data_IF_065739087361
#
_entry.id   IF_065739087361
#
_cell.length_a   1.000
_cell.length_b   1.000
_cell.length_c   1.000
_cell.angle_alpha   90.00
_cell.angle_beta   90.00
_cell.angle_gamma   90.00
#
_symmetry.space_group_name_H-M   'P 1'
#
loop_
_entity.id
_entity.type
_entity.pdbx_description
1 polymer ?
#
# COMPACT_ATOMS: atom_id res chain seq x y z
N UNK A 1 16.82 -31.20 17.52
CA UNK A 1 16.98 -31.14 15.66
C UNK A 1 15.59 -30.08 15.23
N UNK A 2 15.94 -29.11 14.34
CA UNK A 2 14.68 -28.53 13.94
C UNK A 2 14.35 -28.77 12.92
N UNK A 3 12.79 -28.64 12.61
CA UNK A 3 12.17 -29.67 11.47
C UNK A 3 12.52 -28.75 10.06
N UNK A 4 12.70 -29.91 9.11
CA UNK A 4 12.86 -28.97 7.53
C UNK A 4 11.86 -27.74 7.33
N UNK A 5 11.00 -27.90 7.63
CA UNK A 5 9.70 -26.98 7.67
C UNK A 5 10.38 -25.06 8.30
N UNK A 6 11.19 -25.60 9.45
CA UNK A 6 11.72 -24.66 9.97
C UNK A 6 12.71 -24.38 9.31
N UNK A 7 14.06 -25.03 9.05
CA UNK A 7 15.08 -24.93 8.42
C UNK A 7 14.86 -23.95 7.37
N UNK A 8 13.73 -24.89 6.23
CA UNK A 8 13.63 -23.40 4.83
C UNK A 8 12.64 -22.13 4.97
N UNK A 9 11.76 -21.89 6.26
CA UNK A 9 11.79 -20.92 7.01
C UNK A 9 12.37 -19.76 7.16
N UNK A 10 13.55 -20.64 7.94
CA UNK A 10 14.74 -19.60 8.92
C UNK A 10 15.39 -18.86 7.51
N UNK A 11 15.69 -19.99 6.48
CA UNK A 11 16.54 -19.52 5.11
C UNK A 11 15.86 -18.27 4.32
N UNK A 12 14.20 -18.55 4.38
CA UNK A 12 13.86 -17.73 3.37
C UNK A 12 13.63 -16.08 4.35
N UNK A 13 13.21 -15.90 5.53
CA UNK A 13 13.51 -14.95 6.13
C UNK A 13 14.96 -14.28 6.26
N UNK A 14 15.44 -15.19 6.73
CA UNK A 14 17.38 -14.73 7.01
C UNK A 14 17.27 -14.13 5.35
N UNK A 15 17.13 -14.73 4.09
CA UNK A 15 17.08 -14.26 2.82
C UNK A 15 16.73 -12.69 2.34
N UNK A 16 15.00 -12.83 2.72
CA UNK A 16 14.59 -11.50 2.87
C UNK A 16 14.79 -10.44 3.82
N UNK A 17 15.44 -10.43 4.69
CA UNK A 17 16.57 -9.53 5.49
C UNK A 17 17.27 -9.50 4.66
N UNK A 18 18.42 -10.17 4.24
CA UNK A 18 19.56 -10.27 3.08
C UNK A 18 19.11 -9.31 2.08
N UNK A 19 17.88 -9.10 1.43
CA UNK A 19 17.20 -8.45 -0.14
C UNK A 19 17.14 -7.17 0.46
N UNK A 20 16.72 -6.66 1.95
CA UNK A 20 16.43 -5.39 2.93
C UNK A 20 15.08 -5.60 2.56
N UNK A 21 14.67 -6.03 2.66
CA UNK A 21 12.86 -5.88 3.63
C UNK A 21 13.30 -5.82 4.69
N UNK A 22 12.37 -5.29 5.49
CA UNK A 22 12.45 -4.71 7.06
C UNK A 22 11.38 -5.96 7.77
N UNK A 23 10.22 -6.40 7.10
CA UNK A 23 9.65 -7.81 7.87
C UNK A 23 9.73 -8.56 6.40
N UNK A 24 9.26 -9.76 7.42
CA UNK A 24 8.95 -11.07 6.68
C UNK A 24 8.31 -12.09 7.39
N UNK A 25 6.81 -12.81 7.33
CA UNK A 25 6.02 -13.41 7.67
C UNK A 25 5.74 -14.75 7.21
N UNK A 26 5.07 -15.35 7.68
CA UNK A 26 4.70 -16.77 7.06
C UNK A 26 2.94 -16.96 7.40
N UNK A 27 2.33 -17.23 6.78
CA UNK A 27 1.10 -18.01 6.97
C UNK A 27 0.56 -19.07 5.99
N UNK A 28 -0.76 -19.27 6.52
CA UNK A 28 -0.86 -20.75 5.79
C UNK A 28 -1.90 -20.22 4.61
N UNK A 29 -1.48 -21.21 3.38
CA UNK A 29 -2.73 -20.35 2.21
C UNK A 29 -3.73 -21.18 2.41
N UNK A 30 -4.66 -20.56 2.90
CA UNK A 30 -6.19 -20.75 2.97
C UNK A 30 -7.16 -19.72 2.64
N UNK A 31 -8.86 -20.29 2.53
CA UNK A 31 -9.80 -19.25 2.41
C UNK A 31 -10.03 -18.36 2.99
N UNK A 32 -10.07 -17.25 2.82
CA UNK A 32 -10.79 -16.16 4.03
C UNK A 32 -12.00 -15.99 4.51
N UNK A 33 -12.26 -16.94 5.14
CA UNK A 33 -13.48 -16.92 5.37
C UNK A 33 -14.31 -15.64 6.48
N UNK A 34 -13.54 -14.99 7.54
CA UNK A 34 -13.57 -13.34 7.99
C UNK A 34 -13.68 -12.44 7.22
N UNK A 35 -12.98 -12.04 5.98
CA UNK A 35 -12.73 -11.13 5.05
C UNK A 35 -13.56 -11.28 3.81
N UNK A 36 -14.42 -12.65 3.65
CA UNK A 36 -15.41 -12.95 1.90
C UNK A 36 -16.97 -11.91 2.46
N UNK A 37 -17.54 -12.25 3.78
CA UNK A 37 -18.87 -11.52 3.77
C UNK A 37 -18.51 -10.18 4.16
N UNK A 38 -17.18 -9.46 4.51
CA UNK A 38 -17.03 -8.22 4.63
C UNK A 38 -16.38 -7.38 3.13
N UNK A 39 -16.19 -8.10 2.15
CA UNK A 39 -15.86 -7.73 1.02
C UNK A 39 -17.22 -7.48 0.47
N UNK A 40 -17.90 -8.77 0.49
CA UNK A 40 -19.32 -9.25 -0.18
C UNK A 40 -20.14 -7.75 0.13
N UNK A 41 -20.21 -7.89 1.32
CA UNK A 41 -20.81 -6.17 2.12
C UNK A 41 -20.47 -5.16 0.98
N UNK A 42 -19.22 -4.90 1.59
CA UNK A 42 -18.37 -3.89 0.96
C UNK A 42 -19.01 -3.20 -0.73
N UNK A 43 -18.74 -4.17 -1.45
CA UNK A 43 -19.61 -4.34 -2.49
C UNK A 43 -20.75 -3.77 -3.28
N UNK A 44 -21.58 -4.33 -2.20
CA UNK A 44 -23.04 -4.30 -2.32
C UNK A 44 -23.14 -2.94 -2.22
N UNK A 45 -22.70 -2.53 -1.11
CA UNK A 45 -22.82 -0.86 -0.78
C UNK A 45 -21.83 0.07 -1.85
N UNK A 46 -21.44 -0.44 -2.64
CA UNK A 46 -20.84 0.60 -3.81
C UNK A 46 -19.80 0.82 -3.40
N UNK A 47 -18.96 0.51 -2.32
CA UNK A 47 -18.13 1.84 -1.93
C UNK A 47 -16.86 1.41 -2.58
N UNK A 48 -16.54 0.71 -3.47
CA UNK A 48 -15.50 1.14 -4.26
C UNK A 48 -15.43 1.91 -5.65
N UNK A 49 -16.67 2.53 -5.55
CA UNK A 49 -16.61 3.98 -6.84
C UNK A 49 -16.58 3.06 -7.68
N UNK A 50 -16.17 3.72 -8.77
CA UNK A 50 -15.46 3.43 -10.11
C UNK A 50 -14.27 1.96 -10.08
N UNK A 51 -13.56 1.65 -9.27
CA UNK A 51 -12.37 0.81 -9.01
C UNK A 51 -13.22 -0.71 -9.49
N UNK A 52 -13.78 -0.88 -10.38
CA UNK A 52 -14.74 -2.25 -11.16
C UNK A 52 -14.10 -3.27 -10.67
N UNK A 53 -12.32 -3.15 -10.92
CA UNK A 53 -11.56 -4.26 -10.34
C UNK A 53 -11.68 -4.61 -9.38
N UNK A 54 -12.40 -4.42 -8.42
CA UNK A 54 -12.65 -4.62 -7.19
C UNK A 54 -13.28 -5.70 -6.73
N UNK A 55 -14.33 -5.65 -7.72
CA UNK A 55 -15.78 -6.76 -8.33
C UNK A 55 -15.18 -8.24 -8.75
N UNK A 56 -14.38 -7.84 -10.11
CA UNK A 56 -13.55 -8.58 -10.63
C UNK A 56 -12.62 -9.85 -10.04
N UNK A 57 -12.44 -11.34 -9.94
CA UNK A 57 -11.68 -11.93 -9.59
C UNK A 57 -12.30 -12.50 -7.65
N UNK A 58 -13.26 -11.90 -7.39
CA UNK A 58 -13.61 -12.40 -6.10
C UNK A 58 -12.74 -13.52 -5.14
N UNK A 59 -13.38 -14.79 -5.54
CA UNK A 59 -12.49 -15.80 -5.16
C UNK A 59 -11.34 -15.95 -5.22
N UNK A 60 -10.27 -15.11 -5.65
CA UNK A 60 -8.85 -15.34 -6.13
C UNK A 60 -9.11 -14.28 -4.88
N UNK A 61 -9.53 -13.26 -4.59
CA UNK A 61 -9.39 -12.49 -3.32
C UNK A 61 -9.18 -13.21 -2.43
N UNK A 62 -9.93 -13.95 -2.09
CA UNK A 62 -9.82 -14.67 -1.14
C UNK A 62 -9.62 -16.01 -0.77
N UNK A 63 -8.99 -16.80 -2.08
CA UNK A 63 -8.09 -17.80 -1.83
C UNK A 63 -7.07 -18.05 -2.73
N UNK A 64 -5.95 -17.67 -2.23
CA UNK A 64 -4.39 -17.69 -2.81
C UNK A 64 -4.07 -19.15 -3.42
N UNK A 65 -4.74 -20.00 -3.03
CA UNK A 65 -5.09 -21.32 -4.20
C UNK A 65 -5.15 -21.25 -5.24
N UNK A 66 -6.22 -20.28 -5.58
CA UNK A 66 -6.65 -20.31 -7.26
C UNK A 66 -5.36 -19.45 -8.07
N UNK A 67 -4.73 -19.00 -7.29
CA UNK A 67 -3.88 -18.11 -7.91
C UNK A 67 -2.66 -18.54 -8.32
N UNK A 68 -2.19 -19.64 -7.49
CA UNK A 68 -1.21 -20.65 -7.28
C UNK A 68 -1.21 -22.07 -6.93
N UNK A 69 -1.10 -22.93 -8.27
CA UNK A 69 -1.66 -24.55 -8.00
C UNK A 69 -0.89 -24.90 -6.75
N UNK A 70 -1.34 -25.25 -5.85
CA UNK A 70 -0.76 -26.66 -4.42
C UNK A 70 -0.19 -25.58 -3.54
N UNK A 71 -0.94 -24.13 -3.66
CA UNK A 71 -0.34 -23.24 -2.54
C UNK A 71 -0.42 -23.83 -1.21
N UNK A 72 0.47 -23.74 -0.05
CA UNK A 72 0.75 -24.13 1.25
C UNK A 72 0.66 -23.03 1.88
N UNK A 73 1.54 -22.14 1.53
CA UNK A 73 2.08 -20.61 2.52
C UNK A 73 1.90 -19.70 1.60
N UNK A 74 1.63 -18.65 2.12
CA UNK A 74 2.11 -16.99 1.69
C UNK A 74 2.60 -16.71 2.57
N UNK A 75 4.40 -16.50 2.21
CA UNK A 75 4.82 -15.83 2.71
C UNK A 75 4.88 -14.17 2.57
N UNK A 76 5.06 -13.14 3.25
CA UNK A 76 4.54 -11.54 3.47
C UNK A 76 5.62 -10.94 3.53
N UNK A 77 6.54 -10.03 2.80
CA UNK A 77 6.85 -9.08 2.87
C UNK A 77 6.83 -7.60 3.30
N UNK A 78 7.61 -7.10 3.97
CA UNK A 78 7.11 -5.35 4.08
C UNK A 78 8.36 -4.33 3.87
N UNK A 79 8.13 -3.44 3.29
CA UNK A 79 9.00 -2.34 3.00
C UNK A 79 8.92 -1.15 3.50
N UNK A 80 9.48 -0.49 4.47
CA UNK A 80 9.57 0.89 4.70
C UNK A 80 9.12 1.97 3.56
N UNK A 81 9.02 2.75 3.64
CA UNK A 81 9.22 4.18 2.78
C UNK A 81 8.86 5.40 3.54
N UNK A 82 8.52 5.44 4.62
CA UNK A 82 8.53 6.43 5.41
C UNK A 82 9.73 7.66 4.89
N UNK A 83 9.69 8.89 4.32
CA UNK A 83 10.56 9.80 3.70
C UNK A 83 11.26 10.13 5.04
N UNK A 84 12.74 10.57 4.63
CA UNK A 84 13.50 11.35 5.90
C UNK A 84 13.14 12.83 5.59
N UNK A 85 12.53 13.66 4.52
CA UNK A 85 12.15 14.88 4.28
C UNK A 85 10.69 14.46 3.45
N UNK A 86 9.94 15.75 3.58
CA UNK A 86 8.46 15.56 2.84
C UNK A 86 8.74 16.82 2.02
N UNK A 87 8.12 16.35 0.87
CA UNK A 87 7.90 17.42 -0.37
C UNK A 87 7.47 18.59 -0.31
N UNK A 88 6.86 18.72 0.21
CA UNK A 88 5.84 19.81 0.77
C UNK A 88 6.28 21.02 1.72
N UNK A 89 7.49 21.74 0.84
CA UNK A 89 8.38 22.39 1.38
C UNK A 89 7.71 23.81 2.21
N UNK A 90 7.14 24.64 1.44
CA UNK A 90 6.25 26.11 1.45
C UNK A 90 4.99 25.98 2.68
N UNK A 91 4.64 26.40 3.55
CA UNK A 91 3.44 26.66 3.86
C UNK A 91 2.42 26.78 2.88
N UNK A 92 1.36 26.08 3.05
CA UNK A 92 0.40 25.75 1.78
C UNK A 92 -0.01 25.19 0.53
N UNK A 93 1.54 24.53 0.18
CA UNK A 93 2.16 23.97 -0.82
C UNK A 93 1.60 22.66 -1.51
N UNK A 94 1.34 22.22 -2.57
CA UNK A 94 0.39 21.41 -2.77
C UNK A 94 1.18 20.02 -2.21
N UNK A 95 0.58 18.65 -2.13
CA UNK A 95 0.98 17.35 -1.73
C UNK A 95 0.85 16.28 -2.40
N UNK A 96 1.92 15.76 -2.79
CA UNK A 96 1.71 14.05 -3.16
C UNK A 96 1.80 12.80 -1.82
N UNK A 97 1.12 12.01 -1.61
CA UNK A 97 1.55 11.34 -0.77
C UNK A 97 3.10 10.77 -0.95
N UNK A 98 3.43 10.25 0.10
CA UNK A 98 4.71 9.57 0.45
C UNK A 98 5.50 8.73 0.16
N UNK A 99 4.44 7.82 -0.24
CA UNK A 99 4.34 6.70 -1.14
C UNK A 99 4.77 6.60 -2.28
N UNK A 100 4.26 7.82 -3.33
CA UNK A 100 4.72 8.34 -4.74
C UNK A 100 6.13 9.22 -5.10
N UNK A 101 6.71 9.26 -3.90
CA UNK A 101 7.64 10.23 -3.76
C UNK A 101 8.48 9.94 -4.99
N UNK A 102 9.44 8.44 -4.72
CA UNK A 102 10.52 7.89 -5.74
C UNK A 102 10.01 7.30 -7.07
N UNK A 103 10.80 5.96 -7.05
CA UNK A 103 10.32 5.18 -8.26
C UNK A 103 9.30 4.42 -7.56
N UNK A 104 7.89 4.18 -8.47
CA UNK A 104 7.08 3.26 -7.95
C UNK A 104 7.43 1.68 -7.66
N UNK A 105 7.13 1.94 -6.18
CA UNK A 105 7.25 0.73 -5.21
C UNK A 105 7.03 -0.96 -5.99
N UNK A 106 6.34 -1.12 -6.97
CA UNK A 106 5.84 -2.38 -7.67
C UNK A 106 7.11 -2.99 -7.95
N UNK A 107 8.12 -2.05 -9.10
CA UNK A 107 9.63 -2.22 -9.66
C UNK A 107 10.38 -2.79 -8.45
N UNK A 108 10.51 -2.06 -7.10
CA UNK A 108 11.18 -2.45 -6.59
C UNK A 108 11.42 -3.86 -5.50
N UNK A 109 9.78 -3.74 -5.17
CA UNK A 109 9.60 -4.78 -4.57
C UNK A 109 9.30 -6.08 -5.43
N UNK A 110 8.63 -6.15 -6.93
CA UNK A 110 8.68 -7.52 -7.50
C UNK A 110 10.45 -7.70 -8.05
N UNK A 111 11.31 -6.88 -8.15
CA UNK A 111 12.63 -7.08 -8.19
C UNK A 111 13.53 -7.87 -7.06
N UNK A 112 13.15 -7.26 -5.79
CA UNK A 112 13.52 -8.08 -4.47
C UNK A 112 12.50 -9.24 -4.34
N UNK A 113 11.45 -9.72 -4.60
CA UNK A 113 10.53 -11.32 -4.71
C UNK A 113 10.81 -11.71 -5.70
N UNK A 114 11.91 -11.41 -6.96
CA UNK A 114 11.92 -12.29 -7.73
C UNK A 114 13.50 -12.55 -7.23
N UNK A 115 14.10 -12.20 -7.04
CA UNK A 115 15.39 -12.55 -6.50
C UNK A 115 14.72 -13.43 -4.71
N UNK A 116 14.38 -13.47 -4.33
CA UNK A 116 14.02 -14.40 -3.21
C UNK A 116 13.36 -15.63 -3.87
N UNK A 117 12.64 -15.58 -4.81
CA UNK A 117 12.10 -16.61 -5.73
C UNK A 117 12.94 -17.70 -6.08
N UNK A 118 14.41 -16.73 -6.96
CA UNK A 118 14.76 -17.59 -7.67
C UNK A 118 15.86 -18.12 -6.20
N UNK A 119 16.37 -17.54 -5.19
CA UNK A 119 16.73 -18.06 -3.85
C UNK A 119 16.51 -19.34 -3.21
N UNK A 120 15.24 -19.53 -3.67
CA UNK A 120 14.36 -20.51 -3.08
C UNK A 120 14.71 -21.79 -3.78
N UNK A 121 14.41 -21.58 -5.40
CA UNK A 121 14.51 -22.25 -6.07
C UNK A 121 16.05 -23.27 -6.02
N UNK A 122 17.07 -22.44 -5.85
CA UNK A 122 18.44 -22.88 -5.63
C UNK A 122 18.69 -23.70 -4.56
N UNK A 123 18.23 -22.94 -3.26
CA UNK A 123 18.41 -23.52 -2.03
C UNK A 123 17.75 -24.98 -1.34
N UNK A 124 16.66 -24.72 -2.11
CA UNK A 124 14.86 -26.32 -1.65
C UNK A 124 14.62 -26.76 -2.71
N UNK A 125 14.87 -26.23 -4.22
CA UNK A 125 14.52 -27.33 -5.13
C UNK A 125 13.17 -26.64 -6.15
N UNK A 126 12.91 -27.44 -6.61
CA UNK A 126 11.43 -27.26 -7.57
C UNK A 126 10.24 -26.70 -7.03
N UNK A 127 9.97 -25.81 -6.31
CA UNK A 127 9.06 -25.35 -5.53
C UNK A 127 8.19 -24.14 -6.91
N UNK A 128 7.02 -24.69 -7.14
CA UNK A 128 5.96 -23.60 -7.39
C UNK A 128 5.95 -22.45 -6.92
N UNK A 129 5.85 -21.38 -7.37
CA UNK A 129 5.82 -20.33 -6.85
C UNK A 129 5.28 -18.97 -7.49
N UNK A 130 4.66 -17.34 -6.97
CA UNK A 130 4.22 -16.79 -7.80
C UNK A 130 4.28 -15.15 -6.97
N UNK A 131 5.14 -14.55 -6.97
CA UNK A 131 4.80 -12.89 -6.54
C UNK A 131 3.99 -12.28 -7.06
N UNK A 132 3.39 -11.42 -6.47
CA UNK A 132 2.22 -10.58 -6.19
C UNK A 132 2.85 -9.32 -5.45
N UNK A 133 2.04 -8.28 -5.79
CA UNK A 133 2.56 -6.78 -5.37
C UNK A 133 1.39 -5.68 -5.89
N UNK A 134 0.36 -5.43 -4.76
CA UNK A 134 -0.76 -4.53 -5.62
C UNK A 134 -1.57 -4.78 -6.55
N UNK A 135 -1.11 -4.95 -7.99
CA UNK A 135 -1.96 -5.48 -8.91
C UNK A 135 -2.53 -6.51 -9.40
N UNK A 136 -2.76 -7.49 -8.05
CA UNK A 136 -3.21 -8.47 -7.94
C UNK A 136 -4.39 -8.86 -7.16
N UNK A 137 -5.47 -9.86 -7.09
CA UNK A 137 -6.35 -9.72 -6.75
C UNK A 137 -6.17 -10.96 -5.66
N UNK A 138 -5.14 -10.13 -4.54
CA UNK A 138 -4.60 -10.77 -2.99
C UNK A 138 -4.82 -9.69 -2.15
N UNK A 139 -5.30 -10.06 -0.98
CA UNK A 139 -5.79 -9.20 0.12
C UNK A 139 -4.40 -8.66 0.46
N UNK A 140 -3.55 -8.02 0.29
CA UNK A 140 -2.31 -7.50 1.05
C UNK A 140 -2.16 -7.58 2.33
N UNK A 141 -3.26 -6.79 2.81
CA UNK A 141 -3.24 -6.28 4.18
C UNK A 141 -3.69 -7.17 5.19
N UNK A 142 -4.71 -8.31 4.55
CA UNK A 142 -5.24 -8.83 5.16
C UNK A 142 -4.00 -10.66 5.91
N UNK A 143 -3.19 -10.64 4.05
CA UNK A 143 -2.09 -11.79 4.19
C UNK A 143 -0.59 -11.12 5.45
N UNK A 144 -0.70 -9.64 4.93
CA UNK A 144 0.31 -9.34 6.27
C UNK A 144 -0.25 -9.25 7.53
N UNK A 145 -1.66 -9.62 7.82
CA UNK A 145 -1.90 -9.39 9.28
C UNK A 145 -1.92 -10.80 9.86
N UNK A 146 -2.04 -11.72 8.77
CA UNK A 146 -2.28 -13.45 9.35
C UNK A 146 -0.45 -13.45 9.03
N UNK A 147 0.28 -13.42 8.71
CA UNK A 147 1.89 -13.20 8.34
C UNK A 147 2.50 -12.80 10.14
N UNK A 148 1.63 -11.95 10.96
CA UNK A 148 2.32 -11.86 12.02
C UNK A 148 3.17 -10.12 11.95
N UNK A 149 3.37 -9.45 10.96
CA UNK A 149 3.54 -8.42 10.70
C UNK A 149 3.26 -7.10 11.10
N UNK A 150 1.84 -6.97 11.35
CA UNK A 150 0.92 -5.96 12.02
C UNK A 150 -0.62 -6.47 12.38
N UNK A 151 -1.39 -5.19 12.53
CA UNK A 151 -2.33 -5.28 12.84
C UNK A 151 -3.28 -4.58 11.27
N UNK A 152 -4.36 -4.47 11.11
CA UNK A 152 -5.12 -3.74 10.29
C UNK A 152 -5.88 -2.66 10.71
N UNK A 153 -5.63 -1.38 11.12
CA UNK A 153 -6.12 -0.18 11.67
C UNK A 153 -7.85 -0.07 11.41
N UNK A 154 -7.86 0.92 12.15
CA UNK A 154 -9.53 1.82 11.74
C UNK A 154 -9.15 2.22 10.30
N UNK A 155 -8.88 3.09 9.87
CA UNK A 155 -8.28 3.52 8.33
C UNK A 155 -8.02 2.35 7.60
N UNK A 156 -8.02 0.98 8.36
CA UNK A 156 -7.59 -0.12 6.82
C UNK A 156 -6.60 -0.72 6.49
N UNK A 157 -5.51 0.39 6.71
CA UNK A 157 -3.83 0.36 6.30
C UNK A 157 -3.36 -0.85 7.45
N UNK A 158 -2.70 -1.40 6.95
CA UNK A 158 -1.23 -2.36 7.85
C UNK A 158 -0.67 -1.27 9.36
N UNK A 159 -0.48 -1.52 10.16
CA UNK A 159 0.17 -0.93 11.29
C UNK A 159 1.44 -2.17 11.82
N UNK A 160 2.55 -1.49 11.77
CA UNK A 160 3.59 -2.58 12.31
C UNK A 160 4.03 -1.37 13.86
N UNK A 161 4.47 -2.24 14.75
CA UNK A 161 4.64 -1.70 16.40
C UNK A 161 5.93 -0.47 15.69
N UNK A 162 6.82 -0.91 15.00
CA UNK A 162 8.16 -0.53 15.16
C UNK A 162 8.72 0.69 13.95
N UNK A 163 7.45 0.64 12.71
CA UNK A 163 7.29 1.53 11.56
C UNK A 163 6.51 1.91 11.66
N UNK A 164 5.21 1.96 11.99
CA UNK A 164 4.02 2.47 11.66
C UNK A 164 3.17 1.60 10.07
N UNK A 165 2.66 2.28 9.83
CA UNK A 165 2.09 2.02 8.27
C UNK A 165 2.58 2.50 7.20
N UNK A 166 3.20 3.10 7.51
CA UNK A 166 4.14 3.70 6.01
C UNK A 166 5.33 2.33 5.50
N UNK A 167 4.55 1.22 5.27
CA UNK A 167 4.99 0.17 4.55
C UNK A 167 4.56 -0.23 3.17
N UNK A 168 5.04 -0.72 2.30
CA UNK A 168 4.29 -1.06 1.32
C UNK A 168 4.44 -2.82 1.33
N UNK A 169 3.79 -3.42 0.96
CA UNK A 169 3.52 -4.80 1.03
C UNK A 169 3.92 -5.67 0.03
N UNK A 170 4.47 -6.79 -0.44
CA UNK A 170 4.66 -7.84 -1.31
C UNK A 170 4.15 -9.30 -0.79
N UNK A 171 3.53 -9.98 -1.74
CA UNK A 171 3.49 -11.71 -1.33
C UNK A 171 4.43 -12.36 -2.16
N UNK A 172 4.47 -13.48 -1.93
CA UNK A 172 5.20 -14.53 -2.35
C UNK A 172 4.27 -15.99 -1.94
N UNK A 173 3.80 -16.47 -2.66
CA UNK A 173 2.51 -17.32 -2.75
C UNK A 173 3.54 -18.63 -3.32
N UNK A 174 3.86 -20.03 -2.34
CA UNK A 174 4.60 -20.94 -2.67
C UNK A 174 3.92 -22.76 -2.00
N UNK A 175 3.90 -23.41 -3.08
CA UNK A 175 3.73 -24.74 -2.91
C UNK A 175 4.25 -25.52 -1.96
N UNK A 176 5.65 -25.02 -1.22
CA UNK A 176 6.10 -24.99 0.11
C UNK A 176 5.19 -24.73 1.69
N UNK A 177 5.65 -26.00 2.39
CA UNK A 177 5.36 -25.93 3.42
C UNK A 177 6.47 -25.27 4.47
N UNK A 178 5.77 -23.78 5.14
CA UNK A 178 6.73 -23.11 6.06
C UNK A 178 5.50 -23.03 7.25
N UNK A 179 6.50 -22.76 8.35
CA UNK A 179 6.24 -22.47 9.71
C UNK A 179 5.12 -21.15 9.64
N UNK A 180 3.93 -21.33 9.76
CA UNK A 180 3.43 -19.89 9.72
C UNK A 180 3.56 -19.16 11.10
N UNK A 181 3.93 -17.73 11.57
CA UNK A 181 4.09 -16.74 12.61
C UNK A 181 2.41 -16.76 13.45
N UNK A 182 1.05 -16.52 12.73
CA UNK A 182 0.00 -15.85 12.77
C UNK A 182 -0.32 -14.80 13.63
N UNK A 183 -1.41 -13.99 13.63
CA UNK A 183 -1.43 -13.20 13.41
C UNK A 183 -1.34 -12.43 15.20
N UNK A 184 -1.10 -11.15 15.23
CA UNK A 184 -0.58 -10.42 16.51
C UNK A 184 -2.07 -9.35 16.54
N UNK A 185 -1.97 -8.94 17.88
CA UNK A 185 -3.05 -8.02 18.57
C UNK A 185 -3.50 -7.18 17.90
N UNK A 186 -5.26 -6.30 17.71
CA UNK A 186 -4.63 -4.88 17.28
C UNK A 186 -4.74 -4.20 18.61
N UNK A 187 -4.12 -2.80 18.06
CA UNK A 187 -3.44 -1.83 18.85
C UNK A 187 -3.73 -0.34 19.18
N UNK A 188 -5.30 -0.25 18.04
CA UNK A 188 -6.14 0.86 17.93
C UNK A 188 -7.01 1.44 19.09
N UNK A 189 -7.52 0.04 19.76
CA UNK A 189 -8.10 0.44 21.26
C UNK A 189 -9.18 1.56 20.88
N UNK A 190 -9.29 2.22 22.01
CA UNK A 190 -10.95 3.40 21.75
C UNK A 190 -10.49 4.59 20.79
N UNK A 191 -8.97 4.36 20.16
CA UNK A 191 -8.55 5.55 19.67
C UNK A 191 -9.50 6.02 17.84
N UNK A 192 -9.78 7.38 17.78
CA UNK A 192 -10.50 7.35 16.39
C UNK A 192 -9.95 8.43 16.05
N UNK A 193 -8.91 9.15 15.87
CA UNK A 193 -7.91 9.96 15.35
C UNK A 193 -7.82 9.81 13.99
N UNK A 194 -8.04 8.68 13.04
CA UNK A 194 -7.93 8.69 12.12
C UNK A 194 -9.32 8.95 11.23
N UNK A 195 -10.24 8.10 12.28
CA UNK A 195 -12.14 8.63 11.63
C UNK A 195 -12.12 9.99 11.62
N UNK A 196 -11.89 11.01 12.82
CA UNK A 196 -12.63 12.46 13.00
C UNK A 196 -11.43 13.10 12.21
N UNK A 197 -9.87 12.72 11.84
CA UNK A 197 -9.25 13.28 10.44
C UNK A 197 -9.96 13.34 9.71
N UNK A 198 -10.51 12.21 8.93
CA UNK A 198 -10.77 11.93 7.36
C UNK A 198 -12.00 13.59 7.15
N UNK A 199 -11.51 13.95 5.70
CA UNK A 199 -11.87 15.65 5.70
C UNK A 199 -13.08 15.39 5.15
N UNK A 200 -13.62 14.14 4.14
CA UNK A 200 -14.40 13.55 3.72
C UNK A 200 -15.25 12.23 3.85
N UNK A 201 -15.11 12.25 5.59
CA UNK A 201 -15.86 10.87 5.96
C UNK A 201 -15.77 9.79 5.25
N UNK A 202 -15.10 9.23 4.58
CA UNK A 202 -14.81 7.95 4.12
C UNK A 202 -14.69 6.83 4.96
N UNK A 203 -14.10 7.07 6.14
CA UNK A 203 -13.79 6.14 6.86
C UNK A 203 -14.93 5.91 7.90
N UNK A 204 -16.04 5.36 7.29
CA UNK A 204 -17.63 5.63 7.69
C UNK A 204 -17.71 5.12 9.22
N UNK A 205 -16.92 4.03 9.47
CA UNK A 205 -16.73 2.98 10.60
C UNK A 205 -15.96 2.70 10.97
N UNK A 206 -15.05 2.21 12.48
CA UNK A 206 -14.11 1.39 12.93
C UNK A 206 -13.84 0.23 11.71
N UNK A 207 -12.55 0.36 10.84
CA UNK A 207 -12.25 -0.73 9.42
C UNK A 207 -12.91 -0.72 8.38
N UNK A 208 -13.83 0.41 8.02
CA UNK A 208 -14.55 0.31 6.87
C UNK A 208 -14.19 2.08 6.35
N UNK A 209 -13.70 1.55 5.24
CA UNK A 209 -13.24 3.09 4.37
C UNK A 209 -14.86 2.71 2.99
N UNK A 210 -15.39 3.60 2.79
CA UNK A 210 -16.18 4.27 1.39
C UNK A 210 -15.04 4.69 0.93
N UNK A 211 -14.13 3.89 -0.24
CA UNK A 211 -13.37 4.30 -1.15
C UNK A 211 -14.07 5.26 -2.13
N UNK A 212 -15.28 5.16 -2.45
CA UNK A 212 -16.00 6.21 -3.31
C UNK A 212 -15.99 7.78 -2.60
N UNK A 213 -15.70 7.74 -1.54
CA UNK A 213 -14.99 8.86 -1.04
C UNK A 213 -13.79 9.68 -0.65
N UNK A 214 -12.90 8.76 -0.93
CA UNK A 214 -11.71 9.07 -0.53
C UNK A 214 -11.10 9.57 -0.97
N UNK A 215 -10.47 10.49 -0.73
CA UNK A 215 -9.46 11.90 -1.51
C UNK A 215 -8.09 10.96 -2.35
N UNK A 216 -7.97 9.69 -1.95
CA UNK A 216 -6.82 8.78 -2.74
C UNK A 216 -7.43 8.24 -3.66
N UNK A 217 -8.64 8.16 -3.69
CA UNK A 217 -9.45 7.71 -5.08
C UNK A 217 -9.99 8.41 -5.42
N UNK A 218 -10.31 10.00 -5.26
CA UNK A 218 -10.61 10.91 -6.49
C UNK A 218 -9.79 11.42 -7.05
N UNK A 219 -7.93 10.97 -6.45
CA UNK A 219 -7.01 11.97 -7.42
C UNK A 219 -6.25 10.75 -8.14
N UNK A 220 -6.88 9.45 -7.61
CA UNK A 220 -5.82 8.20 -8.21
C UNK A 220 -6.46 7.83 -9.32
N UNK A 221 -7.98 7.26 -8.63
CA UNK A 221 -8.65 6.27 -9.67
C UNK A 221 -10.23 6.51 -10.31
N UNK A 222 -10.69 7.81 -9.61
CA UNK A 222 -11.66 8.36 -10.54
C UNK A 222 -10.97 9.29 -11.89
N UNK A 223 -11.83 9.00 -13.19
CA UNK A 223 -11.27 9.72 -13.82
C UNK A 223 -12.54 10.50 -14.24
N UNK A 224 -13.40 10.76 -14.23
CA UNK A 224 -14.65 11.86 -14.41
C UNK A 224 -14.22 12.73 -13.56
N UNK A 225 -15.14 13.92 -13.64
CA UNK A 225 -15.39 15.31 -12.75
C UNK A 225 -14.95 14.80 -11.31
N UNK A 226 -14.11 15.50 -10.52
CA UNK A 226 -14.56 15.53 -9.10
C UNK A 226 -15.82 16.34 -8.32
N UNK A 227 -16.42 15.33 -7.81
CA UNK A 227 -17.36 15.83 -7.21
C UNK A 227 -17.58 17.75 -6.29
N UNK A 228 -18.73 18.59 -6.60
CA UNK A 228 -18.78 19.76 -5.94
C UNK A 228 -18.57 19.63 -4.71
N UNK A 229 -19.62 18.63 -3.89
CA UNK A 229 -19.69 18.35 -2.43
C UNK A 229 -18.75 17.86 -1.66
N UNK A 230 -17.55 17.84 -2.35
CA UNK A 230 -16.46 17.47 -1.47
C UNK A 230 -14.89 18.69 -2.22
N UNK A 231 -15.94 19.48 -2.30
CA UNK A 231 -14.96 21.19 -2.52
C UNK A 231 -14.20 21.58 -1.49
N UNK A 232 -13.32 22.19 -1.77
CA UNK A 232 -12.14 22.63 -0.44
C UNK A 232 -11.53 21.51 0.87
N UNK A 233 -12.02 20.46 0.52
CA UNK A 233 -11.82 19.10 1.64
C UNK A 233 -10.39 18.40 1.47
N UNK A 234 -10.11 18.73 0.00
CA UNK A 234 -8.37 18.32 -0.40
C UNK A 234 -7.30 18.06 0.29
N UNK A 235 -7.49 19.86 1.30
CA UNK A 235 -6.34 20.15 2.27
C UNK A 235 -4.79 20.17 1.42
N UNK A 236 -4.84 20.60 -0.14
CA UNK A 236 -3.48 20.42 -0.96
C UNK A 236 -3.45 19.61 -1.68
N UNK A 237 -3.55 17.76 -1.06
CA UNK A 237 -3.53 16.81 -1.48
C UNK A 237 -3.73 16.69 -3.23
N UNK A 238 -3.51 16.63 -4.37
CA UNK A 238 -3.40 16.34 -5.61
C UNK A 238 -3.11 15.10 -6.18
N UNK A 239 -2.32 14.71 -5.31
CA UNK A 239 -2.44 12.71 -5.57
C UNK A 239 -2.12 12.17 -4.34
N UNK A 240 -3.31 10.92 -4.51
CA UNK A 240 -2.76 10.20 -2.90
C UNK A 240 -2.96 11.00 -1.66
N UNK A 241 -3.56 10.58 -0.49
CA UNK A 241 -3.65 11.19 0.94
C UNK A 241 -3.42 10.53 1.95
N UNK A 242 -2.45 10.83 2.86
CA UNK A 242 -1.61 10.60 3.90
C UNK A 242 -2.55 10.83 5.20
N UNK A 243 -3.60 12.05 5.28
CA UNK A 243 -3.92 12.56 6.32
C UNK A 243 -4.55 11.62 7.74
N UNK A 244 -4.98 10.33 7.04
CA UNK A 244 -5.23 9.05 7.99
C UNK A 244 -3.92 8.82 8.91
N UNK A 245 -3.11 8.40 7.98
CA UNK A 245 -2.10 7.79 8.60
C UNK A 245 -1.16 8.86 9.30
N UNK A 246 -1.16 10.39 9.00
CA UNK A 246 -0.23 11.15 9.53
C UNK A 246 -0.93 11.17 11.00
N UNK A 247 -1.85 11.40 10.97
CA UNK A 247 -2.72 11.50 12.44
C UNK A 247 -2.50 10.58 13.56
N UNK A 248 -2.53 8.98 13.13
CA UNK A 248 -2.18 7.63 13.61
C UNK A 248 -0.87 7.96 14.46
N UNK A 249 -1.23 7.74 15.91
CA UNK A 249 -0.63 7.51 16.69
C UNK A 249 0.68 6.86 16.88
N UNK A 250 0.29 5.79 15.89
CA UNK A 250 1.38 4.29 15.92
C UNK A 250 2.28 4.87 14.96
N UNK A 251 2.41 5.95 14.07
CA UNK A 251 3.21 6.58 13.21
C UNK A 251 4.45 7.74 13.66
N UNK A 252 4.00 7.89 14.94
CA UNK A 252 4.68 8.14 15.82
C UNK A 252 6.42 7.59 15.98
N UNK A 253 6.19 6.01 15.60
CA UNK A 253 7.46 5.35 15.25
C UNK A 253 8.05 5.03 14.19
N UNK A 254 7.78 5.61 13.18
CA UNK A 254 8.31 5.57 11.82
C UNK A 254 9.69 6.43 11.47
N UNK A 255 10.67 5.49 11.14
CA UNK A 255 11.71 5.47 10.60
C UNK A 255 12.13 5.72 9.15
N UNK A 256 12.95 7.19 8.87
CA UNK A 256 13.03 7.22 7.80
C UNK A 256 14.03 5.66 6.53
N UNK A 257 13.35 5.54 5.40
CA UNK A 257 13.58 4.36 5.06
C UNK A 257 14.90 4.60 4.30
N UNK A 258 15.85 3.46 4.29
CA UNK A 258 17.13 3.32 3.66
C UNK A 258 17.33 3.23 2.40
N UNK A 259 16.33 2.71 1.45
CA UNK A 259 15.70 2.46 -0.14
C UNK A 259 16.15 3.79 -0.73
N UNK A 260 17.23 3.92 -1.40
CA UNK A 260 17.72 5.15 -2.57
C UNK A 260 16.18 5.16 -3.59
N UNK A 261 15.75 4.30 -3.89
CA UNK A 261 14.69 4.47 -5.27
C UNK A 261 13.49 4.94 -4.56
N UNK A 262 13.35 4.98 -3.46
CA UNK A 262 12.24 6.09 -2.68
C UNK A 262 12.42 6.81 -2.26
N UNK A 263 13.61 7.85 -2.69
CA UNK A 263 14.17 9.24 -2.27
C UNK A 263 13.54 10.14 -3.52
N UNK A 264 12.55 11.16 -3.16
CA UNK A 264 11.80 12.08 -4.25
C UNK A 264 13.13 12.82 -5.28
N UNK A 265 12.44 12.70 -6.56
CA UNK A 265 13.59 13.55 -7.64
C UNK A 265 13.41 15.07 -6.99
N UNK A 266 15.01 15.20 -6.51
CA UNK A 266 15.46 16.52 -6.01
C UNK A 266 14.61 17.52 -6.45
N UNK A 267 13.93 17.66 -7.26
CA UNK A 267 13.22 19.04 -8.02
C UNK A 267 12.17 18.88 -7.52
N UNK A 268 11.65 17.88 -7.11
CA UNK A 268 10.08 18.23 -6.01
C UNK A 268 10.72 18.74 -4.63
N UNK A 269 11.54 18.79 -4.63
CA UNK A 269 11.99 19.57 -3.29
C UNK A 269 11.28 21.24 -3.34
N UNK A 270 11.60 21.30 -4.11
CA UNK A 270 11.82 23.26 -5.12
C UNK A 270 11.05 23.35 -5.50
N UNK A 271 9.72 22.54 -5.60
CA UNK A 271 8.40 23.15 -6.66
C UNK A 271 7.39 24.03 -5.68
N UNK A 272 7.55 25.06 -5.94
CA UNK A 272 6.61 25.78 -5.82
C UNK A 272 4.86 26.01 -6.07
N UNK A 273 3.83 26.52 -5.83
CA UNK A 273 2.38 26.08 -6.23
C UNK A 273 2.55 26.26 -8.10
N UNK A 274 3.24 27.91 -8.15
CA UNK A 274 3.53 28.47 -9.38
C UNK A 274 3.86 27.06 -10.12
N UNK A 275 4.69 26.32 -10.43
CA UNK A 275 5.92 25.18 -10.72
C UNK A 275 4.53 23.88 -11.12
N UNK A 276 3.68 23.62 -9.82
CA UNK A 276 2.73 23.05 -10.37
C UNK A 276 2.15 22.75 -11.18
N UNK A 277 1.32 24.66 -10.96
CA UNK A 277 -0.22 24.66 -11.95
C UNK A 277 0.50 24.81 -13.25
N UNK A 278 2.14 25.57 -13.47
CA UNK A 278 2.32 25.28 -14.87
C UNK A 278 3.06 24.25 -15.34
N UNK A 279 3.01 23.03 -14.46
CA UNK A 279 3.81 21.94 -15.24
C UNK A 279 2.91 21.25 -15.96
N UNK A 280 4.75 21.16 -17.34
CA UNK A 280 4.39 20.64 -18.41
C UNK A 280 4.56 19.03 -18.39
N UNK A 281 4.37 18.47 -19.91
CA UNK A 281 4.05 17.36 -20.14
C UNK A 281 5.92 16.78 -20.16
N UNK A 282 6.89 17.35 -20.78
CA UNK A 282 8.26 17.39 -20.60
C UNK A 282 8.61 17.01 -18.99
N UNK A 283 8.20 18.20 -17.97
CA UNK A 283 8.85 18.21 -16.55
C UNK A 283 7.89 17.37 -15.89
N UNK A 284 6.47 16.63 -16.25
CA UNK A 284 6.02 15.32 -16.01
C UNK A 284 6.83 14.10 -16.13
N UNK A 285 7.24 13.90 -17.60
CA UNK A 285 7.57 12.82 -17.77
C UNK A 285 9.08 12.55 -16.92
N UNK A 286 9.84 13.90 -16.86
CA UNK A 286 10.81 13.66 -16.39
C UNK A 286 10.76 13.50 -14.84
N UNK A 287 10.28 14.34 -14.30
CA UNK A 287 9.87 14.49 -12.73
C UNK A 287 9.59 12.48 -12.06
N UNK A 288 8.53 12.64 -12.95
CA UNK A 288 7.88 11.33 -12.44
C UNK A 288 8.21 9.94 -13.62
N UNK A 289 9.15 9.85 -13.89
CA UNK A 289 9.40 9.01 -15.27
C UNK A 289 9.08 7.62 -14.96
N UNK A 290 9.57 7.37 -13.14
CA UNK A 290 8.98 5.63 -12.67
C UNK A 290 8.30 6.11 -11.39
N UNK A 291 8.16 7.03 -11.00
CA UNK A 291 6.64 7.03 -9.96
C UNK A 291 5.77 6.59 -10.41
N UNK A 292 5.09 6.25 -9.28
CA UNK A 292 3.53 5.67 -9.07
C UNK A 292 2.29 7.12 -9.95
N UNK A 293 2.49 8.40 -9.64
CA UNK A 293 2.09 9.36 -9.80
C UNK A 293 2.01 9.25 -11.76
N UNK A 294 2.47 8.50 -12.26
CA UNK A 294 1.78 8.19 -13.90
C UNK A 294 0.74 7.77 -14.00
N UNK A 295 0.38 6.64 -13.00
CA UNK A 295 -0.75 6.57 -13.21
C UNK A 295 -2.36 7.44 -13.20
N UNK A 296 -1.95 8.70 -12.66
CA UNK A 296 -2.93 9.50 -12.75
C UNK A 296 -2.75 10.91 -14.02
N UNK A 297 -1.80 10.42 -15.12
CA UNK A 297 -1.36 11.27 -16.02
C UNK A 297 -1.59 12.48 -16.02
N UNK A 298 -0.84 13.20 -16.33
CA UNK A 298 -1.04 15.12 -16.88
C UNK A 298 -1.85 15.72 -16.46
N UNK A 299 -3.10 15.05 -17.12
CA UNK A 299 -4.29 15.73 -17.62
C UNK A 299 -5.07 15.52 -16.28
N UNK A 300 -5.06 14.06 -15.26
CA UNK A 300 -5.44 13.80 -14.21
C UNK A 300 -4.84 14.83 -13.17
N UNK A 301 -3.97 15.08 -12.63
CA UNK A 301 -2.59 15.82 -12.23
C UNK A 301 -3.55 17.44 -12.38
N UNK A 302 -3.35 17.62 -13.59
CA UNK A 302 -4.20 19.27 -13.55
C UNK A 302 -5.28 19.19 -13.39
N UNK A 303 -6.33 18.35 -13.56
CA UNK A 303 -7.84 18.01 -12.79
C UNK A 303 -8.05 18.32 -11.44
N UNK A 304 -6.81 17.33 -10.37
CA UNK A 304 -6.82 17.48 -9.61
C UNK A 304 -6.32 18.66 -8.53
N UNK A 305 -5.13 19.42 -9.33
CA UNK A 305 -4.73 20.91 -8.94
C UNK A 305 -6.02 21.97 -9.41
N UNK A 306 -6.65 21.76 -10.41
CA UNK A 306 -8.01 22.86 -10.56
C UNK A 306 -8.57 22.82 -9.86
N UNK A 307 -9.03 21.76 -8.99
CA UNK A 307 -10.27 21.12 -8.25
C UNK A 307 -9.91 21.65 -6.87
N UNK A 308 -8.55 21.56 -6.31
CA UNK A 308 -7.75 22.07 -5.25
C UNK A 308 -8.08 23.81 -5.34
N UNK A 309 -6.94 24.00 -6.51
CA UNK A 309 -6.96 25.74 -6.32
C UNK A 309 -8.48 26.50 -6.44
N UNK A 310 -9.34 26.04 -7.62
CA UNK A 310 -10.75 26.61 -6.86
C UNK A 310 -11.46 26.25 -5.80
N UNK A 311 -10.75 25.11 -4.79
CA UNK A 311 -11.92 25.15 -3.72
C UNK A 311 -11.42 26.12 -2.36
N UNK A 312 -9.65 26.46 -2.25
CA UNK A 312 -9.14 27.32 -1.67
C UNK A 312 -10.43 28.51 -1.62
#
# INVERSE_FOLDING_TARGET
MISVIQKHTRLLKAKAAELGFDFCGVSNAEFLEEEAPRLEAWLNRQMHGKMGYMANHFDKRLDPRLLVNGAKSVVTVLLNYYPEKTVAQEEGGYKISKYAYGTDYHFVIKDKLKELLAFVHEEIGDVNGRFFVDSAPVMDKVWAKRSGLGWVGKHTNLITRDTGSFVFIGELILDLELEADGPIADYCGTCTRCIDACPTDAITDPYVVDGSKCISYFTIELKDAIPDEVKGKFENWIFGCDICQDVCPWNRFSRPHTTPAFDPNPALAEFTKTDWEEITQDIFQEIFRRSAVKRTKLEGLKRNITFVKTGE
#
